data_IF_998458028063
#
_entry.id   IF_998458028063
#
_cell.length_a   1.000
_cell.length_b   1.000
_cell.length_c   1.000
_cell.angle_alpha   90.00
_cell.angle_beta   90.00
_cell.angle_gamma   90.00
#
_symmetry.space_group_name_H-M   'P 1'
#
loop_
_entity.id
_entity.type
_entity.pdbx_description
1 polymer ?
#
# COMPACT_ATOMS: atom_id res chain seq x y z
N UNK A 1 -62.73 79.95 23.52
CA UNK A 1 -62.77 78.66 22.51
C UNK A 1 -61.15 78.00 22.54
N UNK A 2 -60.99 77.04 23.00
CA UNK A 2 -59.37 76.62 23.48
C UNK A 2 -59.00 76.08 21.76
N UNK A 3 -57.73 76.63 21.38
CA UNK A 3 -56.80 76.07 20.30
C UNK A 3 -56.43 74.84 20.42
N UNK A 4 -57.28 73.67 19.46
CA UNK A 4 -56.17 72.78 19.08
C UNK A 4 -55.10 72.63 18.92
N UNK A 5 -54.51 71.93 19.63
CA UNK A 5 -52.90 71.61 19.35
C UNK A 5 -52.54 70.71 18.18
N UNK A 6 -51.68 70.62 16.98
CA UNK A 6 -51.53 70.44 16.00
C UNK A 6 -51.04 68.53 16.25
N UNK A 7 -51.59 67.59 15.66
CA UNK A 7 -51.53 66.09 15.60
C UNK A 7 -49.89 66.10 14.95
N UNK A 8 -49.13 65.64 15.81
CA UNK A 8 -47.72 64.99 14.84
C UNK A 8 -47.90 64.11 13.67
N UNK A 9 -47.63 64.45 12.94
CA UNK A 9 -47.40 62.91 11.57
C UNK A 9 -46.50 62.77 11.81
N UNK A 10 -46.85 61.47 11.13
CA UNK A 10 -46.24 59.69 11.68
C UNK A 10 -44.97 59.56 11.19
N UNK A 11 -43.86 59.54 11.04
CA UNK A 11 -42.82 59.02 9.80
C UNK A 11 -43.32 57.53 8.88
N UNK A 12 -43.70 57.96 7.47
CA UNK A 12 -44.14 57.01 6.60
C UNK A 12 -43.15 56.17 6.85
N UNK A 13 -43.26 54.84 6.70
CA UNK A 13 -42.02 53.82 6.97
C UNK A 13 -41.86 53.59 5.45
N UNK A 14 -40.51 54.14 4.70
CA UNK A 14 -40.09 53.77 3.25
C UNK A 14 -39.97 52.03 3.30
N UNK A 15 -40.77 51.10 2.48
CA UNK A 15 -40.29 49.89 2.25
C UNK A 15 -39.11 49.50 1.11
N UNK A 16 -38.11 49.33 1.93
CA UNK A 16 -36.35 49.09 1.23
C UNK A 16 -36.82 48.16 0.36
N UNK A 17 -36.60 48.46 -1.05
CA UNK A 17 -37.33 47.81 -2.45
C UNK A 17 -35.99 46.92 -2.49
N UNK A 18 -35.99 45.54 -2.08
CA UNK A 18 -34.98 44.44 -1.85
C UNK A 18 -34.41 44.62 -3.73
N UNK A 19 -33.50 44.70 -3.53
CA UNK A 19 -32.20 44.88 -4.87
C UNK A 19 -32.84 42.96 -5.50
N UNK A 20 -32.82 43.00 -6.86
CA UNK A 20 -32.96 41.94 -7.15
C UNK A 20 -31.82 41.58 -7.69
N UNK A 21 -30.95 40.12 -7.36
CA UNK A 21 -29.72 39.97 -8.37
C UNK A 21 -29.97 39.99 -9.42
N UNK A 22 -28.63 40.55 -10.48
CA UNK A 22 -29.19 40.24 -11.36
C UNK A 22 -28.91 38.76 -11.75
N UNK A 23 -29.84 39.16 -13.40
CA UNK A 23 -30.11 37.67 -13.85
C UNK A 23 -29.01 36.66 -13.75
N UNK A 24 -27.87 36.84 -14.64
CA UNK A 24 -26.44 36.33 -14.56
C UNK A 24 -26.22 35.59 -12.85
N UNK A 25 -26.41 36.36 -12.22
CA UNK A 25 -25.70 35.81 -10.30
C UNK A 25 -26.97 34.69 -10.26
N UNK A 26 -27.87 34.91 -10.86
CA UNK A 26 -28.69 34.05 -10.31
C UNK A 26 -29.01 32.38 -11.22
N UNK A 27 -28.29 32.50 -12.57
CA UNK A 27 -27.85 31.48 -13.17
C UNK A 27 -26.72 30.82 -12.34
N UNK A 28 -26.26 31.63 -11.87
CA UNK A 28 -24.83 30.84 -11.40
C UNK A 28 -25.26 30.76 -9.92
N UNK A 29 -25.84 31.21 -9.70
CA UNK A 29 -26.30 30.36 -8.24
C UNK A 29 -27.26 29.14 -8.40
N UNK A 30 -27.61 28.71 -9.07
CA UNK A 30 -28.62 27.45 -9.82
C UNK A 30 -27.30 26.50 -10.42
N UNK A 31 -27.07 26.73 -11.30
CA UNK A 31 -25.65 26.07 -11.92
C UNK A 31 -24.99 25.26 -11.11
N UNK A 32 -23.81 26.49 -10.40
CA UNK A 32 -23.22 25.80 -9.78
C UNK A 32 -23.60 24.91 -8.72
N UNK A 33 -24.64 24.49 -7.60
CA UNK A 33 -25.41 23.57 -7.14
C UNK A 33 -25.58 22.09 -8.33
N UNK A 34 -26.37 22.08 -8.98
CA UNK A 34 -26.09 21.48 -10.12
C UNK A 34 -24.97 21.09 -10.60
N UNK A 35 -23.53 21.42 -11.29
CA UNK A 35 -22.70 21.64 -11.44
C UNK A 35 -21.81 20.25 -10.14
N UNK A 36 -21.99 20.73 -9.53
CA UNK A 36 -21.68 20.03 -7.60
C UNK A 36 -22.12 18.72 -8.45
N UNK A 37 -23.49 18.81 -7.37
CA UNK A 37 -24.19 17.19 -7.59
C UNK A 37 -23.77 16.70 -9.02
N UNK A 38 -23.87 16.74 -10.26
CA UNK A 38 -23.34 16.05 -11.11
C UNK A 38 -21.67 15.33 -11.00
N UNK A 39 -21.18 16.35 -10.54
CA UNK A 39 -19.49 15.46 -10.39
C UNK A 39 -19.82 14.94 -9.02
N UNK A 40 -20.50 14.89 -8.32
CA UNK A 40 -20.74 13.74 -7.00
C UNK A 40 -21.25 12.97 -7.59
N UNK A 41 -22.34 13.02 -8.75
CA UNK A 41 -22.73 11.78 -8.91
C UNK A 41 -22.01 11.11 -10.17
N UNK A 42 -20.97 11.32 -10.88
CA UNK A 42 -20.10 10.97 -11.33
C UNK A 42 -19.13 10.28 -10.31
N UNK A 43 -18.54 10.77 -9.41
CA UNK A 43 -17.78 10.12 -8.45
C UNK A 43 -18.46 8.85 -7.87
N UNK A 44 -19.44 9.08 -7.52
CA UNK A 44 -20.26 7.86 -7.24
C UNK A 44 -20.60 6.77 -7.55
N UNK A 45 -20.52 6.84 -9.79
CA UNK A 45 -20.97 6.04 -10.62
C UNK A 45 -19.26 5.21 -10.51
N UNK A 46 -18.35 6.60 -10.84
CA UNK A 46 -17.05 6.00 -10.42
C UNK A 46 -16.51 4.92 -9.52
N UNK A 47 -16.87 5.31 -8.14
CA UNK A 47 -16.35 4.31 -7.13
C UNK A 47 -17.12 3.33 -7.06
N UNK A 48 -18.20 2.86 -8.01
CA UNK A 48 -19.29 1.94 -8.26
C UNK A 48 -18.27 1.15 -9.21
N UNK A 49 -17.80 1.65 -10.30
CA UNK A 49 -17.69 1.05 -11.31
C UNK A 49 -15.91 0.34 -11.28
N UNK A 50 -15.41 1.19 -10.19
CA UNK A 50 -14.28 0.62 -9.75
C UNK A 50 -14.70 -0.50 -8.37
N UNK A 51 -15.50 -0.54 -8.02
CA UNK A 51 -15.80 -1.39 -7.14
C UNK A 51 -15.75 -3.07 -7.70
N UNK A 52 -16.58 -2.64 -8.82
CA UNK A 52 -16.97 -3.92 -9.73
C UNK A 52 -15.93 -4.31 -10.63
N UNK A 53 -14.31 -3.28 -10.53
CA UNK A 53 -13.11 -4.03 -11.07
C UNK A 53 -12.27 -4.60 -9.92
N UNK A 54 -12.34 -4.69 -8.50
CA UNK A 54 -11.48 -5.03 -7.31
C UNK A 54 -11.96 -6.45 -7.37
N UNK A 55 -10.77 -7.23 -7.46
CA UNK A 55 -10.52 -8.99 -6.79
C UNK A 55 -10.42 -8.79 -5.33
N UNK A 56 -12.12 -8.22 -4.67
CA UNK A 56 -11.85 -8.64 -3.16
C UNK A 56 -12.29 -9.44 -2.91
N UNK A 57 -11.13 -10.28 -1.70
CA UNK A 57 -11.05 -11.40 -1.04
C UNK A 57 -11.46 -11.03 0.52
N UNK A 58 -12.53 -10.98 0.93
CA UNK A 58 -12.54 -10.52 2.27
C UNK A 58 -11.72 -11.54 3.04
N UNK A 59 -11.30 -11.27 4.27
CA UNK A 59 -11.04 -11.79 5.35
C UNK A 59 -11.69 -11.79 6.71
N UNK A 60 -11.44 -12.53 7.95
CA UNK A 60 -12.32 -12.48 9.23
C UNK A 60 -11.02 -11.20 9.62
N UNK A 61 -12.02 -10.41 10.47
CA UNK A 61 -11.65 -9.31 11.12
C UNK A 61 -11.20 -9.31 12.68
N UNK A 62 -11.93 -10.59 13.65
CA UNK A 62 -11.71 -10.32 14.63
C UNK A 62 -10.23 -10.77 14.82
N UNK A 63 -10.43 -10.28 16.56
CA UNK A 63 -9.03 -10.44 16.97
C UNK A 63 -8.31 -12.18 16.50
N UNK A 64 -9.41 -13.02 17.04
CA UNK A 64 -8.72 -13.95 17.04
C UNK A 64 -8.32 -14.74 16.01
N UNK A 65 -9.48 -14.84 15.34
CA UNK A 65 -9.09 -15.06 13.88
C UNK A 65 -7.64 -14.65 13.08
N UNK A 66 -7.32 -13.65 13.33
CA UNK A 66 -6.34 -12.62 12.47
C UNK A 66 -4.98 -12.88 13.55
N UNK A 67 -4.88 -13.37 14.82
CA UNK A 67 -3.86 -13.74 15.58
C UNK A 67 -3.50 -12.63 16.43
N UNK A 68 -4.15 -11.51 16.13
CA UNK A 68 -4.09 -10.04 17.03
C UNK A 68 -3.85 -10.14 18.95
N UNK A 69 -3.10 -9.91 19.24
CA UNK A 69 -2.91 -9.78 20.50
C UNK A 69 -4.14 -8.06 21.25
N UNK A 70 -4.40 -9.02 22.80
CA UNK A 70 -5.47 -7.93 22.81
C UNK A 70 -5.09 -6.73 23.29
N UNK A 71 -3.65 -6.27 23.20
CA UNK A 71 -3.15 -4.99 23.38
C UNK A 71 -3.53 -4.16 22.17
N UNK A 72 -3.88 -4.28 21.02
CA UNK A 72 -4.33 -3.83 20.06
C UNK A 72 -5.85 -3.16 20.07
N UNK A 73 -6.38 -3.46 20.87
CA UNK A 73 -7.83 -2.92 21.84
C UNK A 73 -8.07 -1.53 21.96
N UNK A 74 -6.30 -1.71 22.34
CA UNK A 74 -6.60 -0.02 23.24
C UNK A 74 -6.61 1.18 21.83
N UNK A 75 -7.36 2.39 21.77
CA UNK A 75 -7.71 3.75 20.51
C UNK A 75 -6.43 4.22 20.29
N UNK A 76 -5.04 3.63 21.20
CA UNK A 76 -4.08 4.64 20.94
C UNK A 76 -3.61 4.12 19.43
N UNK A 77 -3.79 2.64 19.14
CA UNK A 77 -3.30 2.68 17.96
C UNK A 77 -4.12 2.47 16.54
N UNK A 78 -5.27 3.30 16.63
CA UNK A 78 -6.78 3.30 15.78
C UNK A 78 -5.67 4.40 14.56
N UNK A 79 -4.70 5.01 14.97
CA UNK A 79 -3.76 6.13 14.08
C UNK A 79 -3.22 5.61 13.29
N UNK A 80 -3.00 4.16 13.74
CA UNK A 80 -1.57 3.23 12.67
C UNK A 80 -2.25 2.06 12.22
N UNK A 81 -2.41 2.09 10.33
CA UNK A 81 -3.25 1.36 9.98
C UNK A 81 -2.02 0.34 9.50
N UNK A 82 -1.92 -1.09 9.88
CA UNK A 82 -0.92 -1.95 9.38
C UNK A 82 -1.71 -2.84 8.11
N UNK A 83 -1.61 -2.83 6.71
CA UNK A 83 -2.10 -3.69 5.42
C UNK A 83 -0.74 -4.46 5.10
N UNK A 84 -0.66 -6.01 4.82
CA UNK A 84 0.46 -6.91 4.39
C UNK A 84 0.41 -6.90 3.04
N UNK A 85 1.33 -6.84 2.11
CA UNK A 85 1.71 -6.31 0.50
C UNK A 85 2.43 -7.88 0.45
N UNK A 86 1.91 -8.65 -0.35
CA UNK A 86 2.48 -10.02 -0.51
C UNK A 86 2.21 -10.21 -2.20
N UNK A 87 3.61 -10.18 -2.57
CA UNK A 87 4.21 -10.63 -3.74
C UNK A 87 4.28 -12.07 -4.00
N UNK A 88 3.75 -12.81 -4.92
CA UNK A 88 3.25 -14.14 -4.91
C UNK A 88 3.72 -14.60 -6.29
N UNK A 89 4.77 -15.86 -6.21
CA UNK A 89 5.30 -16.26 -7.65
C UNK A 89 3.99 -17.54 -7.84
N UNK A 90 3.11 -16.96 -8.92
CA UNK A 90 1.99 -18.00 -9.11
C UNK A 90 2.18 -18.36 -10.06
N UNK A 91 2.24 -20.10 -10.11
CA UNK A 91 2.47 -21.31 -11.50
C UNK A 91 1.52 -22.36 -11.23
N UNK A 92 1.32 -22.52 -12.75
CA UNK A 92 -0.10 -23.20 -12.81
C UNK A 92 0.02 -24.82 -12.10
N UNK A 93 -0.56 -25.13 -11.62
CA UNK A 93 -0.61 -26.08 -10.57
C UNK A 93 0.12 -26.33 -9.03
N UNK A 94 0.88 -25.54 -9.01
CA UNK A 94 1.67 -25.47 -7.59
C UNK A 94 0.74 -24.46 -7.04
N UNK A 95 1.05 -24.04 -5.38
CA UNK A 95 0.77 -23.89 -4.49
C UNK A 95 1.58 -22.24 -4.22
N UNK A 96 0.74 -21.37 -4.48
CA UNK A 96 1.52 -19.91 -4.31
C UNK A 96 2.51 -19.38 -3.06
N UNK A 97 3.50 -19.45 -3.49
CA UNK A 97 4.50 -19.22 -2.06
C UNK A 97 4.50 -17.35 -2.33
N UNK A 98 4.57 -16.20 -1.51
CA UNK A 98 4.57 -15.42 -1.10
C UNK A 98 6.27 -15.00 -0.90
N UNK A 99 7.13 -14.53 -1.66
CA UNK A 99 8.34 -14.29 -1.61
C UNK A 99 8.66 -12.94 -1.74
N UNK A 100 7.88 -11.69 -1.35
CA UNK A 100 7.97 -10.39 -0.90
C UNK A 100 6.53 -10.57 0.00
N UNK A 101 7.24 -9.98 1.16
CA UNK A 101 6.38 -9.94 2.42
C UNK A 101 6.73 -8.50 3.26
N UNK A 102 5.55 -7.82 2.40
CA UNK A 102 5.85 -6.39 3.54
C UNK A 102 4.56 -6.30 4.27
N UNK A 103 4.46 -5.02 5.35
CA UNK A 103 3.47 -4.12 6.09
C UNK A 103 4.07 -2.91 5.60
N UNK A 104 2.81 -2.58 5.05
CA UNK A 104 2.48 -0.56 4.09
C UNK A 104 2.01 -0.46 5.72
N UNK A 105 2.44 0.45 6.47
CA UNK A 105 1.65 1.31 7.79
C UNK A 105 1.39 2.88 7.08
N UNK A 106 0.48 3.25 7.36
CA UNK A 106 0.04 4.68 7.32
C UNK A 106 0.16 5.11 8.37
N UNK A 107 0.66 5.67 9.04
CA UNK A 107 0.91 6.54 10.36
C UNK A 107 0.35 7.98 10.25
N UNK A 108 -1.44 7.78 10.98
CA UNK A 108 -2.24 9.25 10.52
C UNK A 108 -1.75 10.41 11.93
N UNK A 109 -1.20 9.89 13.36
CA UNK A 109 -0.53 10.68 13.40
C UNK A 109 0.84 11.52 13.55
N UNK A 110 1.86 10.73 13.04
CA UNK A 110 2.92 11.45 12.85
C UNK A 110 2.84 11.98 11.12
N UNK A 111 2.10 11.39 10.13
CA UNK A 111 1.77 12.03 9.19
C UNK A 111 2.84 11.19 8.25
N UNK A 112 3.08 10.20 8.79
CA UNK A 112 4.04 9.00 7.61
C UNK A 112 3.89 7.78 6.98
N UNK A 113 4.44 7.45 6.52
CA UNK A 113 3.86 6.22 5.70
C UNK A 113 5.60 5.51 5.96
N UNK A 114 5.16 3.71 6.29
CA UNK A 114 6.29 2.88 6.78
C UNK A 114 5.99 1.87 6.05
N UNK A 115 7.62 1.14 4.86
CA UNK A 115 7.24 0.32 4.43
C UNK A 115 8.44 -1.10 5.07
N UNK A 116 7.70 -1.77 5.78
CA UNK A 116 8.48 -2.84 6.53
C UNK A 116 8.32 -4.20 6.35
N UNK A 117 9.77 -4.25 5.63
CA UNK A 117 9.90 -6.09 4.77
C UNK A 117 10.37 -7.11 5.75
N UNK A 118 9.38 -8.18 5.84
CA UNK A 118 9.27 -9.49 6.46
C UNK A 118 10.27 -10.43 5.70
N UNK A 119 11.38 -11.08 6.19
CA UNK A 119 12.13 -12.01 5.59
C UNK A 119 11.09 -13.64 5.48
N UNK A 120 11.27 -13.60 4.29
CA UNK A 120 10.15 -14.72 3.96
C UNK A 120 10.85 -16.06 4.37
N UNK A 121 12.23 -15.86 4.56
CA UNK A 121 13.04 -17.19 5.47
C UNK A 121 13.01 -17.53 6.82
N UNK A 122 12.20 -16.47 7.53
CA UNK A 122 12.04 -16.08 8.65
C UNK A 122 11.60 -17.63 9.46
N UNK A 123 11.72 -17.97 10.57
CA UNK A 123 11.53 -19.83 11.43
C UNK A 123 10.37 -19.02 12.24
N UNK A 124 9.13 -19.09 12.00
CA UNK A 124 8.02 -18.53 12.62
C UNK A 124 7.22 -19.91 12.86
N UNK A 125 6.35 -19.84 14.05
CA UNK A 125 5.23 -20.87 14.25
C UNK A 125 3.99 -20.36 13.47
N UNK A 126 3.58 -21.24 12.54
CA UNK A 126 2.68 -21.25 11.80
C UNK A 126 1.21 -22.20 11.93
N UNK A 127 0.13 -21.60 12.66
CA UNK A 127 -1.09 -22.62 13.02
C UNK A 127 -1.47 -23.53 11.96
N UNK A 128 -1.55 -24.39 13.13
CA UNK A 128 -1.69 -26.04 12.04
C UNK A 128 -0.50 -26.81 12.27
N UNK A 129 0.47 -26.48 12.28
CA UNK A 129 1.95 -26.48 11.93
C UNK A 129 2.27 -27.18 13.24
N UNK A 130 3.15 -28.35 13.36
CA UNK A 130 4.16 -29.44 14.67
C UNK A 130 5.21 -28.65 14.64
N UNK A 131 5.76 -28.16 13.68
CA UNK A 131 7.17 -27.21 13.59
C UNK A 131 6.97 -25.88 13.28
N UNK A 132 8.06 -25.14 13.89
CA UNK A 132 8.43 -23.83 12.90
C UNK A 132 8.75 -24.05 11.44
N UNK A 133 8.31 -23.10 10.41
CA UNK A 133 8.44 -23.22 9.54
C UNK A 133 9.05 -21.87 8.45
N UNK A 134 9.74 -21.84 7.05
CA UNK A 134 9.57 -20.80 6.57
C UNK A 134 8.38 -19.53 6.47
N UNK A 135 8.49 -18.36 7.16
CA UNK A 135 7.28 -17.51 6.74
C UNK A 135 6.56 -17.56 5.32
N UNK A 136 7.49 -17.50 4.55
CA UNK A 136 6.26 -18.07 3.58
C UNK A 136 5.83 -19.00 2.97
N UNK A 137 5.84 -19.78 3.69
CA UNK A 137 5.12 -21.14 3.35
C UNK A 137 3.20 -20.94 4.19
N UNK A 138 3.62 -20.22 4.87
CA UNK A 138 2.11 -19.53 5.73
C UNK A 138 1.13 -19.29 4.48
N UNK A 139 1.93 -18.50 3.82
CA UNK A 139 0.68 -18.29 2.40
C UNK A 139 0.43 -19.44 1.72
N UNK A 140 1.72 -20.14 1.22
CA UNK A 140 1.11 -21.57 0.27
C UNK A 140 0.41 -22.24 1.41
N UNK A 141 0.29 -22.18 2.40
CA UNK A 141 -0.57 -23.71 3.37
C UNK A 141 -2.34 -23.20 3.22
N UNK A 142 -2.36 -21.71 3.25
CA UNK A 142 -3.82 -21.01 4.31
C UNK A 142 -4.05 -19.74 3.70
N UNK A 143 -3.26 -19.67 2.49
CA UNK A 143 -3.61 -18.28 1.75
C UNK A 143 -3.34 -16.62 2.73
N UNK A 144 -3.55 -15.27 2.27
CA UNK A 144 -3.10 -14.49 3.09
C UNK A 144 -3.86 -14.46 4.54
N UNK A 145 -5.10 -15.21 4.70
CA UNK A 145 -5.52 -15.21 6.36
C UNK A 145 -4.56 -15.32 6.86
N UNK A 146 -3.88 -16.96 6.59
CA UNK A 146 -2.89 -17.54 7.55
C UNK A 146 -1.64 -16.74 7.74
N UNK A 147 -1.28 -16.44 6.78
CA UNK A 147 -0.26 -15.37 6.67
C UNK A 147 0.05 -14.26 7.10
N UNK A 148 -1.44 -13.72 7.42
CA UNK A 148 -1.55 -12.22 8.35
C UNK A 148 -1.63 -12.82 10.18
N UNK A 149 -2.14 -14.06 9.46
CA UNK A 149 -2.12 -14.74 11.69
C UNK A 149 -0.75 -14.79 11.75
N UNK A 150 -0.34 -15.55 11.08
CA UNK A 150 1.37 -15.59 11.35
C UNK A 150 1.86 -14.80 11.67
N UNK A 151 1.58 -13.85 10.98
CA UNK A 151 2.73 -12.29 10.74
C UNK A 151 2.10 -11.55 11.83
N UNK A 152 0.94 -11.45 12.47
CA UNK A 152 0.47 -11.16 13.85
C UNK A 152 0.81 -11.85 15.31
N UNK A 153 1.12 -13.08 14.95
CA UNK A 153 1.88 -14.37 16.15
C UNK A 153 2.97 -13.99 16.63
N UNK A 154 4.10 -13.88 14.76
CA UNK A 154 4.82 -13.82 15.53
C UNK A 154 5.99 -12.67 15.42
N UNK A 155 5.55 -11.83 14.84
CA UNK A 155 6.08 -10.66 14.95
C UNK A 155 5.16 -9.40 15.47
N UNK A 156 4.21 -9.73 16.65
CA UNK A 156 3.24 -9.08 17.43
C UNK A 156 2.74 -7.66 16.91
N UNK A 157 2.10 -8.05 15.59
CA UNK A 157 1.19 -6.88 14.71
C UNK A 157 -0.09 -6.85 14.86
N UNK A 158 -0.52 -5.61 14.30
CA UNK A 158 -2.36 -5.92 14.85
C UNK A 158 -2.78 -5.78 12.42
N UNK A 159 -2.06 -6.43 12.12
CA UNK A 159 -2.33 -6.36 10.43
C UNK A 159 -3.53 -6.96 10.17
N UNK A 160 -4.78 -6.40 9.48
CA UNK A 160 -6.21 -6.68 9.03
C UNK A 160 -6.64 -7.21 7.95
N UNK A 161 -6.03 -6.34 6.80
CA UNK A 161 -6.27 -6.25 5.61
C UNK A 161 -4.78 -6.89 4.70
N UNK A 162 -4.71 -7.17 3.50
CA UNK A 162 -3.71 -7.57 2.41
C UNK A 162 -3.70 -6.95 1.40
N UNK A 163 -3.29 -6.77 0.45
CA UNK A 163 -2.59 -6.59 -0.44
C UNK A 163 -1.96 -7.64 -1.74
N UNK A 164 -2.38 -8.50 -2.22
CA UNK A 164 -1.40 -9.95 -3.12
C UNK A 164 -1.44 -8.79 -4.60
N UNK A 165 -0.13 -9.27 -5.24
CA UNK A 165 0.19 -8.78 -6.59
C UNK A 165 0.78 -9.83 -7.11
N UNK A 166 1.00 -10.27 -8.19
CA UNK A 166 1.74 -11.06 -8.96
C UNK A 166 2.69 -10.49 -9.78
N UNK A 167 3.95 -11.47 -10.50
CA UNK A 167 4.55 -10.73 -10.80
C UNK A 167 4.66 -10.02 -12.22
N UNK A 168 3.21 -10.94 -12.89
CA UNK A 168 2.62 -9.76 -13.94
C UNK A 168 1.80 -8.96 -13.73
N UNK A 169 0.89 -8.63 -13.24
CA UNK A 169 0.63 -7.45 -12.18
C UNK A 169 1.82 -6.75 -11.61
N UNK A 170 2.54 -6.97 -11.09
CA UNK A 170 3.55 -6.22 -10.90
C UNK A 170 4.17 -5.38 -11.81
N UNK A 171 4.79 -5.98 -13.04
CA UNK A 171 4.94 -5.38 -14.23
C UNK A 171 4.36 -4.18 -14.84
N UNK A 172 2.47 -4.52 -14.59
CA UNK A 172 1.74 -4.23 -15.75
C UNK A 172 1.38 -2.66 -14.57
N UNK A 173 1.59 -2.99 -13.69
CA UNK A 173 1.46 -1.25 -11.96
C UNK A 173 2.80 -0.60 -12.42
N UNK A 174 3.60 -1.09 -12.62
CA UNK A 174 5.09 -0.61 -13.07
C UNK A 174 4.90 0.14 -14.26
N UNK A 175 4.41 -0.22 -15.38
CA UNK A 175 3.94 0.43 -16.87
C UNK A 175 3.08 1.62 -17.15
N UNK A 176 2.05 1.17 -16.07
CA UNK A 176 0.43 1.93 -16.05
C UNK A 176 1.56 3.57 -15.14
N UNK A 177 2.53 3.26 -14.21
CA UNK A 177 3.01 4.37 -13.71
C UNK A 177 3.88 5.25 -14.32
N UNK A 178 4.09 4.61 -15.79
CA UNK A 178 5.33 4.96 -16.95
C UNK A 178 6.49 4.95 -15.91
N UNK A 179 6.73 3.65 -15.56
CA UNK A 179 8.32 2.49 -15.08
C UNK A 179 8.68 3.29 -13.56
N UNK A 180 9.97 3.09 -13.24
CA UNK A 180 10.40 2.95 -11.68
C UNK A 180 11.36 3.73 -12.25
N UNK A 181 12.48 4.40 -11.38
CA UNK A 181 13.91 4.74 -11.66
C UNK A 181 14.54 4.05 -10.19
N UNK A 182 15.26 3.18 -11.07
CA UNK A 182 16.33 3.05 -9.59
C UNK A 182 17.81 2.88 -10.27
N UNK A 183 18.81 2.86 -9.93
CA UNK A 183 20.15 2.91 -9.53
C UNK A 183 20.88 1.42 -9.85
N UNK A 184 20.76 0.62 -11.08
CA UNK A 184 20.83 -0.57 -11.29
C UNK A 184 22.42 -0.84 -11.28
N UNK A 185 23.05 -1.64 -10.55
CA UNK A 185 24.78 -1.38 -10.29
C UNK A 185 25.33 -2.63 -11.56
N UNK A 186 26.30 -2.13 -12.05
CA UNK A 186 27.05 -2.91 -13.12
C UNK A 186 26.67 -4.40 -12.90
N UNK A 187 27.09 -5.01 -12.05
CA UNK A 187 27.22 -6.49 -11.43
C UNK A 187 25.64 -7.08 -11.20
N UNK A 188 24.55 -6.03 -11.37
CA UNK A 188 23.19 -6.63 -11.20
C UNK A 188 22.56 -6.86 -12.62
N UNK A 189 23.29 -6.38 -13.96
CA UNK A 189 22.53 -6.07 -15.25
C UNK A 189 22.43 -7.66 -15.87
N UNK A 190 23.64 -8.13 -15.30
CA UNK A 190 23.85 -9.84 -15.87
C UNK A 190 22.21 -10.67 -15.07
N UNK A 191 22.50 -10.96 -14.35
CA UNK A 191 21.24 -11.61 -13.29
C UNK A 191 19.74 -11.21 -13.87
N UNK A 192 19.63 -9.39 -13.78
CA UNK A 192 18.66 -9.15 -14.16
C UNK A 192 18.10 -9.16 -15.74
N UNK A 193 19.29 -9.70 -16.69
CA UNK A 193 18.60 -9.66 -18.23
C UNK A 193 18.60 -11.07 -18.21
N UNK A 194 18.83 -12.00 -17.75
CA UNK A 194 18.49 -13.44 -17.23
C UNK A 194 17.30 -13.60 -16.68
N UNK A 195 16.73 -12.80 -15.64
CA UNK A 195 15.50 -13.00 -15.00
C UNK A 195 14.08 -12.17 -15.98
N UNK A 196 14.45 -11.05 -16.74
CA UNK A 196 14.01 -10.78 -18.24
C UNK A 196 13.41 -11.73 -18.73
N UNK A 197 14.89 -12.26 -19.46
CA UNK A 197 14.90 -13.66 -20.33
C UNK A 197 13.86 -14.58 -19.69
N UNK A 198 13.62 -15.35 -18.58
CA UNK A 198 12.76 -16.17 -18.03
C UNK A 198 11.30 -15.86 -17.75
N UNK A 199 11.25 -14.29 -17.79
CA UNK A 199 9.74 -13.72 -17.38
C UNK A 199 9.04 -13.72 -18.69
N UNK A 200 9.58 -13.41 -19.42
CA UNK A 200 9.35 -13.16 -21.18
C UNK A 200 9.51 -14.56 -21.90
N UNK A 201 9.79 -15.96 -21.24
CA UNK A 201 9.48 -17.05 -21.84
C UNK A 201 8.32 -17.78 -20.87
N UNK A 202 8.17 -16.95 -20.03
CA UNK A 202 7.13 -17.93 -18.78
C UNK A 202 5.82 -16.90 -19.87
N UNK A 203 5.31 -15.35 -19.67
CA UNK A 203 4.59 -14.65 -20.51
C UNK A 203 4.42 -14.48 -21.80
N UNK A 204 5.53 -14.87 -23.17
CA UNK A 204 5.36 -15.31 -23.77
C UNK A 204 5.48 -13.21 -24.60
N UNK A 205 6.49 -12.94 -23.80
CA UNK A 205 6.82 -11.69 -24.19
C UNK A 205 8.11 -11.50 -25.37
N UNK A 206 8.66 -10.06 -25.41
CA UNK A 206 9.86 -10.09 -26.32
C UNK A 206 10.28 -9.20 -25.33
N UNK A 207 11.70 -9.69 -24.93
CA UNK A 207 12.66 -8.89 -24.15
C UNK A 207 12.97 -7.71 -24.48
N UNK A 208 13.19 -6.62 -23.11
CA UNK A 208 13.96 -5.53 -23.41
C UNK A 208 14.78 -5.79 -21.86
N UNK A 209 15.68 -5.56 -22.49
CA UNK A 209 16.87 -6.02 -21.62
C UNK A 209 17.64 -4.27 -20.56
N UNK A 210 18.12 -4.80 -19.85
CA UNK A 210 18.72 -3.44 -19.59
C UNK A 210 20.25 -3.06 -19.89
N UNK A 211 20.61 -2.36 -20.27
CA UNK A 211 21.61 -1.98 -21.46
C UNK A 211 23.17 -1.78 -20.39
N UNK A 212 22.69 -0.73 -19.80
CA UNK A 212 23.96 0.09 -19.26
C UNK A 212 23.35 -0.03 -17.33
N UNK A 213 24.49 0.42 -16.32
CA UNK A 213 24.60 0.52 -14.92
C UNK A 213 24.06 2.06 -14.82
N UNK A 214 23.74 2.87 -13.89
CA UNK A 214 23.29 3.81 -13.11
C UNK A 214 21.41 4.20 -13.21
N UNK A 215 21.77 5.27 -12.89
CA UNK A 215 20.32 5.88 -12.72
C UNK A 215 19.57 5.60 -14.00
N UNK A 216 18.51 4.80 -13.76
CA UNK A 216 17.52 4.83 -15.03
C UNK A 216 16.00 4.38 -14.86
N UNK A 217 15.20 4.86 -15.55
CA UNK A 217 13.93 4.18 -15.81
C UNK A 217 13.26 3.14 -16.42
N UNK A 218 13.20 1.87 -15.35
CA UNK A 218 12.85 0.44 -15.68
C UNK A 218 11.32 0.50 -16.06
N UNK A 219 11.03 -0.30 -17.40
CA UNK A 219 10.00 -0.84 -17.54
C UNK A 219 9.44 -1.44 -16.20
N UNK A 220 8.21 -1.73 -16.43
CA UNK A 220 7.37 -3.30 -15.68
C UNK A 220 7.95 -4.64 -15.53
N UNK A 221 8.23 -4.95 -17.48
CA UNK A 221 9.43 -5.87 -17.47
C UNK A 221 10.34 -6.28 -16.91
N UNK A 222 11.41 -4.67 -16.95
CA UNK A 222 12.93 -4.92 -16.42
C UNK A 222 12.67 -4.57 -14.93
N UNK A 223 11.55 -4.18 -14.15
CA UNK A 223 11.77 -3.87 -12.47
C UNK A 223 11.36 -5.00 -12.01
N UNK A 224 10.29 -5.81 -12.72
CA UNK A 224 9.86 -7.64 -12.47
C UNK A 224 11.68 -7.91 -12.03
N UNK A 225 12.39 -8.35 -13.68
CA UNK A 225 13.83 -9.09 -13.47
C UNK A 225 14.51 -8.90 -12.29
N UNK A 226 15.23 -7.32 -11.96
CA UNK A 226 15.85 -6.27 -11.14
C UNK A 226 14.89 -7.19 -9.96
N UNK A 227 13.81 -7.04 -9.65
CA UNK A 227 12.73 -7.52 -8.56
C UNK A 227 13.41 -8.84 -8.28
N UNK A 228 14.09 -9.55 -9.15
CA UNK A 228 14.16 -11.61 -8.50
C UNK A 228 15.18 -11.51 -8.51
N UNK A 229 16.23 -10.77 -9.10
CA UNK A 229 17.54 -10.66 -8.66
C UNK A 229 18.10 -11.25 -7.22
N UNK A 230 18.24 -12.70 -6.73
CA UNK A 230 19.31 -13.18 -6.11
C UNK A 230 20.78 -13.10 -6.19
N UNK A 231 21.68 -13.40 -7.33
CA UNK A 231 22.92 -13.17 -6.92
C UNK A 231 23.54 -12.16 -7.68
N UNK A 232 23.62 -11.26 -7.22
CA UNK A 232 24.78 -9.99 -7.82
C UNK A 232 25.96 -9.71 -7.27
N UNK A 233 27.12 -10.38 -7.34
CA UNK A 233 28.18 -10.68 -6.42
C UNK A 233 28.25 -11.32 -5.41
N UNK A 234 28.20 -11.38 -4.53
CA UNK A 234 28.00 -12.64 -3.22
C UNK A 234 26.94 -12.49 -2.50
N UNK A 235 25.79 -11.79 -2.98
CA UNK A 235 24.37 -11.59 -2.98
C UNK A 235 23.42 -12.54 -2.26
N UNK A 236 22.64 -12.76 -1.25
CA UNK A 236 21.59 -13.30 -0.76
C UNK A 236 20.01 -13.50 -1.16
N UNK A 237 18.89 -13.58 -0.39
CA UNK A 237 17.92 -13.10 -0.17
C UNK A 237 17.67 -12.14 0.22
N UNK A 238 18.62 -11.49 0.63
CA UNK A 238 18.42 -10.03 1.78
C UNK A 238 18.67 -9.25 0.16
N UNK A 239 19.58 -9.13 -0.46
CA UNK A 239 19.48 -8.39 -1.41
C UNK A 239 18.22 -7.75 -3.08
N UNK A 240 17.81 -9.06 -2.56
CA UNK A 240 16.48 -9.52 -3.35
C UNK A 240 15.32 -9.04 -2.85
N UNK A 241 15.59 -9.00 -1.26
CA UNK A 241 14.14 -8.27 -0.45
C UNK A 241 14.75 -6.70 -0.72
N UNK A 242 15.69 -6.29 -0.52
CA UNK A 242 15.84 -5.13 -0.73
C UNK A 242 16.09 -4.41 -2.00
N UNK A 243 15.72 -5.09 -3.30
CA UNK A 243 15.51 -4.62 -4.30
C UNK A 243 13.89 -4.91 -4.84
N UNK A 244 13.35 -5.41 -4.32
CA UNK A 244 11.76 -5.83 -4.53
C UNK A 244 11.58 -4.34 -3.50
N UNK A 245 12.18 -3.83 -2.67
CA UNK A 245 11.30 -2.86 -1.52
C UNK A 245 11.69 -1.50 -2.35
N UNK A 246 12.85 -1.45 -3.18
CA UNK A 246 13.16 -0.08 -4.16
C UNK A 246 12.39 -0.10 -5.02
N UNK A 247 11.60 -1.68 -5.54
CA UNK A 247 10.81 -1.25 -6.52
C UNK A 247 9.53 -0.61 -5.82
N UNK A 248 8.98 -1.11 -4.98
CA UNK A 248 8.35 -0.81 -4.52
C UNK A 248 7.80 0.79 -3.90
N UNK A 249 8.82 1.40 -2.58
CA UNK A 249 9.22 2.68 -2.76
C UNK A 249 9.39 3.74 -4.01
N UNK A 250 9.60 3.02 -5.21
CA UNK A 250 9.76 3.45 -6.73
C UNK A 250 8.02 4.19 -6.68
N UNK A 251 7.40 3.00 -6.96
CA UNK A 251 6.17 2.88 -6.94
C UNK A 251 5.36 3.99 -5.93
N UNK A 252 5.60 4.20 -4.83
CA UNK A 252 5.07 5.17 -4.40
C UNK A 252 5.44 6.48 -4.36
N UNK A 253 6.71 6.49 -4.79
CA UNK A 253 7.63 8.00 -4.80
C UNK A 253 6.58 8.88 -5.84
N UNK A 254 6.59 7.70 -7.39
CA UNK A 254 5.61 7.77 -8.25
C UNK A 254 4.48 8.38 -7.85
N UNK A 255 3.54 7.30 -7.39
CA UNK A 255 2.50 8.08 -7.05
C UNK A 255 1.82 9.31 -6.34
N UNK A 256 3.07 9.61 -5.26
CA UNK A 256 3.07 10.57 -4.60
C UNK A 256 3.18 11.61 -5.07
N UNK A 257 4.22 11.65 -6.37
CA UNK A 257 4.65 12.84 -7.65
C UNK A 257 3.80 13.13 -8.02
N UNK A 258 2.30 12.33 -8.54
CA UNK A 258 1.32 12.24 -9.96
C UNK A 258 0.44 13.69 -9.13
N UNK A 259 0.39 13.98 -10.72
CA UNK A 259 -0.70 15.10 -10.06
C UNK A 259 -1.82 14.34 -9.61
N UNK A 260 -2.86 15.24 -8.70
CA UNK A 260 -4.44 14.21 -8.46
C UNK A 260 -5.34 14.16 -9.50
N UNK A 261 -5.08 14.88 -10.88
CA UNK A 261 -6.27 14.45 -11.88
C UNK A 261 -6.31 13.56 -12.55
N UNK A 262 -4.82 12.75 -12.30
CA UNK A 262 -4.45 11.46 -12.70
C UNK A 262 -4.77 10.07 -12.10
N UNK A 263 -4.95 10.35 -10.77
CA UNK A 263 -5.56 9.08 -10.05
C UNK A 263 -6.36 8.56 -10.26
N UNK A 264 -7.86 8.86 -10.60
CA UNK A 264 -8.55 8.51 -11.29
C UNK A 264 -8.48 7.07 -12.43
N UNK A 265 -7.98 7.75 -13.60
CA UNK A 265 -7.21 7.09 -14.55
C UNK A 265 -6.05 5.64 -14.19
N UNK A 266 -5.38 6.27 -13.19
CA UNK A 266 -4.60 5.14 -12.45
C UNK A 266 -5.51 3.86 -11.62
N UNK A 267 -5.96 4.52 -10.86
CA UNK A 267 -6.91 3.46 -10.31
C UNK A 267 -7.62 2.41 -11.24
N UNK A 268 -8.33 2.76 -11.91
CA UNK A 268 -8.75 2.26 -12.90
C UNK A 268 -8.03 0.74 -13.50
N UNK A 269 -6.50 1.45 -14.04
CA UNK A 269 -5.58 0.62 -14.81
C UNK A 269 -4.92 -0.48 -13.44
N UNK A 270 -4.84 0.14 -12.19
CA UNK A 270 -4.13 -1.06 -10.92
C UNK A 270 -4.77 -1.80 -10.57
N UNK A 271 -6.41 -0.89 -10.28
CA UNK A 271 -6.90 -1.79 -9.04
C UNK A 271 -7.47 -3.28 -9.84
N UNK A 272 -7.74 -3.68 -10.63
CA UNK A 272 -7.78 -5.10 -12.02
C UNK A 272 -6.71 -5.79 -11.41
N UNK A 273 -5.50 -5.42 -11.24
CA UNK A 273 -4.49 -6.20 -10.87
C UNK A 273 -3.94 -6.72 -9.62
N UNK A 274 -5.21 -6.21 -8.90
CA UNK A 274 -4.42 -6.79 -7.54
C UNK A 274 -5.68 -7.61 -6.92
N UNK A 275 -5.18 -8.11 -6.14
CA UNK A 275 -6.28 -9.15 -5.38
C UNK A 275 -6.44 -8.45 -3.51
N UNK A 276 -6.95 -8.27 -3.13
CA UNK A 276 -7.25 -7.57 -1.80
C UNK A 276 -8.84 -7.99 -0.89
N UNK A 277 -8.50 -7.66 0.31
CA UNK A 277 -9.85 -7.68 1.72
C UNK A 277 -10.04 -6.65 1.39
N UNK A 278 -9.57 -5.11 1.32
CA UNK A 278 -9.93 -4.17 1.83
C UNK A 278 -11.21 -3.31 0.62
N UNK A 279 -11.86 -3.32 1.71
CA UNK A 279 -13.47 -2.24 1.12
C UNK A 279 -12.87 -1.25 -0.14
N UNK A 280 -13.29 -0.65 -0.85
CA UNK A 280 -13.32 0.62 -1.74
C UNK A 280 -13.72 1.79 -0.94
N UNK A 281 -14.47 1.56 0.66
CA UNK A 281 -14.37 2.70 1.16
C UNK A 281 -13.36 2.91 2.04
N UNK A 282 -12.41 1.97 2.56
CA UNK A 282 -11.03 1.78 3.41
C UNK A 282 -9.82 2.66 2.02
N UNK A 283 -10.18 2.11 0.82
CA UNK A 283 -8.96 2.56 0.08
C UNK A 283 -9.24 4.11 -0.20
N UNK A 284 -10.40 4.33 -0.08
CA UNK A 284 -10.52 5.70 -0.06
C UNK A 284 -10.39 6.66 1.07
N UNK A 285 -10.43 5.88 2.21
CA UNK A 285 -10.13 6.52 3.73
C UNK A 285 -8.47 6.60 3.46
N UNK A 286 -8.09 5.37 3.16
CA UNK A 286 -6.05 5.62 2.91
C UNK A 286 -5.60 6.41 2.16
N UNK A 287 -6.29 6.49 0.65
CA UNK A 287 -5.67 7.38 -0.06
C UNK A 287 -6.08 8.95 0.10
N UNK A 288 -7.18 9.55 1.02
CA UNK A 288 -7.52 10.66 1.08
C UNK A 288 -6.10 11.24 2.58
N UNK A 289 -5.99 10.18 3.64
CA UNK A 289 -4.98 9.91 4.71
C UNK A 289 -3.57 10.07 3.57
N UNK A 290 -3.21 9.90 2.37
CA UNK A 290 -1.70 9.86 1.94
C UNK A 290 -1.58 10.99 1.33
N UNK A 291 -2.98 11.28 1.07
CA UNK A 291 -2.76 12.78 0.39
C UNK A 291 -2.61 14.04 1.38
N UNK A 292 -3.37 14.19 2.41
CA UNK A 292 -3.12 15.15 3.45
C UNK A 292 -2.05 14.84 4.48
N UNK A 293 -1.06 14.01 4.19
CA UNK A 293 0.25 13.58 4.90
C UNK A 293 1.34 14.67 4.21
N UNK A 294 1.08 15.39 2.44
CA UNK A 294 1.53 15.59 1.64
C UNK A 294 2.41 15.04 1.63
N UNK A 295 3.85 15.73 1.19
CA UNK A 295 5.41 14.05 0.94
C UNK A 295 5.64 13.82 2.21
N UNK A 296 4.76 13.02 2.29
CA UNK A 296 4.74 12.32 3.18
C UNK A 296 6.45 11.65 3.56
N UNK A 297 6.80 11.04 4.78
CA UNK A 297 8.17 10.89 4.58
C UNK A 297 8.16 9.22 4.55
N UNK A 298 8.36 8.59 3.56
CA UNK A 298 8.26 7.17 3.37
C UNK A 298 9.58 6.54 4.17
N UNK A 299 9.33 5.63 5.30
CA UNK A 299 10.45 5.11 6.22
C UNK A 299 10.46 3.79 5.84
N UNK A 300 11.47 3.42 5.31
CA UNK A 300 11.87 1.87 5.59
C UNK A 300 12.31 1.31 6.11
N UNK A 301 12.43 -0.20 6.52
CA UNK A 301 12.85 -1.11 7.10
C UNK A 301 12.78 -2.50 7.03
N UNK A 302 13.63 -3.37 7.53
CA UNK A 302 13.84 -4.96 7.32
C UNK A 302 13.61 -5.54 8.86
N UNK A 303 12.83 -6.50 8.86
CA UNK A 303 12.95 -7.69 9.81
C UNK A 303 12.93 -9.14 10.07
N UNK A 304 13.44 -9.40 10.43
CA UNK A 304 14.34 -9.46 11.63
C UNK A 304 15.58 -8.49 10.72
N UNK A 305 16.04 -7.55 11.75
CA UNK A 305 17.15 -6.53 11.37
C UNK A 305 18.77 -7.48 11.44
N UNK A 306 19.60 -6.88 10.42
CA UNK A 306 20.88 -7.49 10.44
C UNK A 306 21.48 -7.79 11.67
N UNK A 307 21.53 -7.17 12.53
CA UNK A 307 22.09 -7.58 13.90
C UNK A 307 21.40 -8.56 14.94
N UNK A 308 20.36 -9.04 14.67
CA UNK A 308 19.23 -9.08 15.15
C UNK A 308 18.78 -10.86 14.36
N UNK A 309 19.52 -11.24 13.15
CA UNK A 309 19.07 -12.31 12.53
C UNK A 309 20.24 -13.45 12.45
N UNK A 310 20.24 -14.63 12.50
CA UNK A 310 20.64 -15.78 12.81
C UNK A 310 20.63 -17.14 11.79
N UNK A 311 21.14 -16.94 10.32
CA UNK A 311 21.40 -17.89 9.61
C UNK A 311 21.52 -19.69 9.99
N UNK A 312 20.80 -19.81 9.99
CA UNK A 312 20.77 -21.32 10.47
C UNK A 312 20.15 -22.69 9.54
N UNK A 313 20.62 -24.11 9.64
CA UNK A 313 20.03 -24.67 8.54
C UNK A 313 19.21 -25.54 9.70
N UNK A 314 18.10 -25.87 9.35
CA UNK A 314 17.46 -27.18 10.11
C UNK A 314 16.84 -27.90 9.67
N UNK A 315 16.79 -29.27 9.45
CA UNK A 315 16.55 -30.30 8.63
C UNK A 315 16.82 -30.24 7.64
N UNK A 316 18.09 -29.50 7.10
CA UNK A 316 18.44 -29.67 5.61
C UNK A 316 18.14 -28.28 5.29
N UNK A 317 17.11 -27.44 5.31
CA UNK A 317 16.13 -26.34 4.60
C UNK A 317 17.00 -25.29 5.69
N UNK A 318 17.80 -24.15 4.95
CA UNK A 318 18.29 -22.66 5.57
C UNK A 318 16.80 -21.78 5.15
N UNK A 319 16.99 -21.33 6.75
CA UNK A 319 16.04 -20.85 7.58
C UNK A 319 16.94 -19.54 8.25
N UNK A 320 15.83 -18.77 8.38
CA UNK A 320 16.58 -17.31 9.44
C UNK A 320 15.70 -17.42 11.01
N UNK A 321 16.55 -17.64 12.03
CA UNK A 321 16.45 -17.73 13.31
C UNK A 321 16.03 -16.56 13.83
N UNK A 322 16.21 -16.04 14.91
CA UNK A 322 15.87 -14.68 15.29
C UNK A 322 15.06 -14.45 16.57
N UNK A 323 15.43 -13.56 18.01
CA UNK A 323 15.03 -13.65 18.82
C UNK A 323 14.04 -12.83 18.72
N UNK A 324 12.40 -13.55 18.76
CA UNK A 324 10.85 -12.88 18.80
C UNK A 324 10.86 -11.72 19.96
N UNK A 325 11.40 -11.78 20.83
CA UNK A 325 11.14 -10.91 21.80
C UNK A 325 11.50 -9.40 21.04
N UNK A 326 12.91 -9.61 21.15
CA UNK A 326 13.49 -8.30 20.77
C UNK A 326 12.97 -7.65 18.97
N UNK A 327 12.76 -9.29 18.17
CA UNK A 327 12.30 -7.99 17.26
C UNK A 327 10.87 -7.30 17.21
N UNK A 328 9.77 -8.33 17.94
CA UNK A 328 8.76 -7.59 18.31
C UNK A 328 8.43 -6.28 18.65
N UNK A 329 9.82 -6.15 19.83
CA UNK A 329 9.94 -4.93 20.41
C UNK A 329 10.47 -3.93 19.33
N UNK A 330 11.26 -4.07 18.93
CA UNK A 330 12.18 -3.03 17.87
C UNK A 330 10.94 -2.67 16.51
N UNK A 331 9.98 -3.84 16.25
CA UNK A 331 8.48 -3.64 15.44
C UNK A 331 7.62 -2.73 15.95
N UNK A 332 7.78 -2.72 17.16
CA UNK A 332 6.78 -2.39 17.59
C UNK A 332 7.15 -0.29 17.77
N UNK A 333 8.04 -0.21 18.09
CA UNK A 333 8.96 1.17 18.42
C UNK A 333 8.91 1.99 17.09
N UNK A 334 9.20 0.97 15.73
CA UNK A 334 9.21 1.72 14.76
C UNK A 334 7.48 1.86 14.03
N UNK A 335 7.01 1.19 14.16
CA UNK A 335 5.01 1.15 13.51
C UNK A 335 4.61 1.90 14.44
N UNK A 336 4.74 1.52 15.97
CA UNK A 336 3.42 3.06 16.27
C UNK A 336 4.01 3.89 17.32
N UNK A 337 5.53 3.87 17.92
CA UNK A 337 6.02 4.66 18.78
C UNK A 337 6.79 5.93 18.00
N UNK A 338 7.13 5.78 16.60
CA UNK A 338 7.90 6.26 15.60
C UNK A 338 9.51 6.04 15.96
N UNK A 339 9.89 5.24 16.92
CA UNK A 339 11.25 5.30 17.12
C UNK A 339 11.94 4.28 16.13
N UNK A 340 13.27 4.82 15.41
CA UNK A 340 13.91 3.68 14.33
C UNK A 340 15.16 2.66 15.13
N UNK A 341 14.71 1.64 15.17
CA UNK A 341 15.51 0.99 15.83
C UNK A 341 17.19 0.58 15.52
N UNK A 342 17.86 0.65 16.75
CA UNK A 342 19.47 0.10 15.97
C UNK A 342 20.24 -0.91 15.78
#
# INVERSE_FOLDING_TARGET
MPKQAPVPLQPSRRKKKKKRLPKALRILFVMLPCLLILCACGLVVYAFWLNGQLKRNPIPQDNSALGIASQFNDEKYDDVTNIALFGVDTRPGEASRSDAIMILTVDRKNNKMKATSLLRDSYVSIQGRKSKEKLAHAYAYGGPELAIQTINQNFGLNVRDYVTVDFDSMAKVVDAMGGVTIDVKANEIKSTNESIKEYCKHYKETPTYVKKAGVQTLNGMQACGYSRVRYAGNGDDRQRTDRQRRVIEQIFNRALAMNPMEYPSMAAKVVPLMETSLSTSKILGLGTAVLKSGSAKFEQMRFPMNVDLMPDTINGVSVITFDEAVTKQKLHDFLFDDITPQ
#
